data_IF_394686293468
#
_entry.id   IF_394686293468
#
_cell.length_a   1.000
_cell.length_b   1.000
_cell.length_c   1.000
_cell.angle_alpha   90.00
_cell.angle_beta   90.00
_cell.angle_gamma   90.00
#
_symmetry.space_group_name_H-M   'P 1'
#
loop_
_entity.id
_entity.type
_entity.pdbx_description
1 polymer ?
#
# COMPACT_ATOMS: atom_id res chain seq x y z
N UNK A 1 -17.92 -24.45 2.74
CA UNK A 1 -17.12 -25.75 2.40
C UNK A 1 -16.15 -25.66 1.09
N UNK A 2 -15.15 -24.48 1.26
CA UNK A 2 -14.03 -24.15 -0.08
C UNK A 2 -12.85 -25.03 0.26
N UNK A 3 -12.90 -26.15 -0.03
CA UNK A 3 -12.21 -26.63 0.29
C UNK A 3 -10.58 -26.12 -0.33
N UNK A 4 -9.37 -26.46 -0.30
CA UNK A 4 -7.92 -25.80 -1.15
C UNK A 4 -7.90 -26.04 -2.34
N UNK A 5 -7.89 -25.02 -3.07
CA UNK A 5 -7.59 -25.59 -4.49
C UNK A 5 -7.10 -26.67 -5.16
N UNK A 6 -7.22 -27.26 -6.00
CA UNK A 6 -6.56 -28.52 -6.50
C UNK A 6 -5.21 -27.85 -6.79
N UNK A 7 -4.10 -28.72 -6.47
CA UNK A 7 -2.74 -28.29 -7.10
C UNK A 7 -2.62 -27.80 -8.15
N UNK A 8 -3.18 -28.63 -8.96
CA UNK A 8 -3.15 -28.67 -10.96
C UNK A 8 -3.73 -26.72 -10.87
N UNK A 9 -5.17 -26.75 -10.50
CA UNK A 9 -5.17 -25.26 -10.65
C UNK A 9 -4.21 -24.19 -10.08
N UNK A 10 -3.50 -24.69 -9.07
CA UNK A 10 -2.13 -23.47 -8.70
C UNK A 10 -1.24 -23.49 -9.31
N UNK A 11 -0.69 -24.12 -10.11
CA UNK A 11 0.00 -24.29 -11.03
C UNK A 11 -0.10 -24.01 -12.58
N UNK A 12 -1.50 -24.07 -12.77
CA UNK A 12 -2.22 -23.17 -14.08
C UNK A 12 -2.08 -22.09 -13.58
N UNK A 13 -2.13 -20.96 -12.40
CA UNK A 13 -2.19 -19.95 -12.00
C UNK A 13 -0.72 -19.46 -11.75
N UNK A 14 0.53 -19.76 -11.93
CA UNK A 14 1.63 -19.79 -11.62
C UNK A 14 2.32 -18.80 -13.01
N UNK A 15 2.06 -19.39 -14.07
CA UNK A 15 2.10 -18.64 -15.69
C UNK A 15 1.65 -16.84 -15.22
N UNK A 16 0.50 -16.84 -15.11
CA UNK A 16 -0.09 -15.86 -14.93
C UNK A 16 0.59 -14.51 -13.79
N UNK A 17 0.67 -15.35 -12.85
CA UNK A 17 1.40 -14.91 -11.45
C UNK A 17 2.40 -14.26 -11.61
N UNK A 18 3.14 -15.14 -12.58
CA UNK A 18 4.83 -14.74 -12.74
C UNK A 18 4.84 -13.23 -13.51
N UNK A 19 4.00 -13.27 -14.89
CA UNK A 19 4.14 -12.12 -15.08
C UNK A 19 3.05 -10.45 -14.72
N UNK A 20 2.42 -10.67 -14.07
CA UNK A 20 2.05 -10.02 -13.29
C UNK A 20 2.75 -9.81 -12.22
N UNK A 21 3.41 -10.40 -11.71
CA UNK A 21 4.41 -9.51 -10.62
C UNK A 21 5.50 -9.25 -10.93
N UNK A 22 6.20 -9.40 -12.29
CA UNK A 22 7.30 -9.00 -13.27
C UNK A 22 6.55 -7.48 -13.52
N UNK A 23 5.37 -7.40 -13.94
CA UNK A 23 4.67 -6.34 -14.22
C UNK A 23 4.51 -5.06 -13.47
N UNK A 24 3.98 -5.43 -12.01
CA UNK A 24 4.38 -4.76 -10.43
C UNK A 24 5.81 -4.76 -10.04
N UNK A 25 6.53 -5.37 -10.31
CA UNK A 25 7.83 -5.42 -9.90
C UNK A 25 8.10 -3.90 -11.24
N UNK A 26 8.23 -3.78 -11.92
CA UNK A 26 8.33 -2.64 -13.14
C UNK A 26 7.79 -1.34 -12.98
N UNK A 27 6.70 -1.55 -12.22
CA UNK A 27 5.80 -0.40 -11.68
C UNK A 27 6.39 0.43 -11.05
N UNK A 28 7.09 -0.71 -9.53
CA UNK A 28 8.31 0.06 -8.46
C UNK A 28 9.25 0.40 -9.34
N UNK A 29 9.99 0.03 -10.20
CA UNK A 29 11.10 0.13 -10.76
C UNK A 29 11.27 1.47 -11.76
N UNK A 30 10.27 1.39 -12.12
CA UNK A 30 9.99 2.61 -13.36
C UNK A 30 9.09 3.91 -12.23
N UNK A 31 9.03 3.62 -10.62
CA UNK A 31 8.07 4.30 -9.81
C UNK A 31 6.76 5.08 -10.83
N UNK A 32 6.12 4.23 -11.17
CA UNK A 32 5.03 4.69 -12.28
C UNK A 32 3.93 5.42 -11.23
N UNK A 33 3.53 6.04 -10.31
CA UNK A 33 2.70 6.35 -9.02
C UNK A 33 1.39 6.37 -9.63
N UNK A 34 0.68 6.37 -10.94
CA UNK A 34 -0.61 6.16 -11.66
C UNK A 34 -1.02 4.92 -11.29
N UNK A 35 0.13 3.83 -11.29
CA UNK A 35 0.13 2.37 -11.20
C UNK A 35 0.16 1.86 -10.05
N UNK A 36 0.62 2.86 -9.21
CA UNK A 36 1.20 1.82 -7.70
C UNK A 36 -0.49 1.79 -6.77
N UNK A 37 -1.59 2.27 -7.23
CA UNK A 37 -3.07 1.72 -7.01
C UNK A 37 -3.53 0.85 -7.04
N UNK A 38 -2.72 0.06 -8.56
CA UNK A 38 -2.92 -1.46 -8.98
C UNK A 38 -1.83 -2.21 -8.40
N UNK A 39 -1.00 -1.83 -8.21
CA UNK A 39 -0.03 -2.88 -7.11
C UNK A 39 -0.17 -2.89 -5.69
N UNK A 40 -1.26 -1.94 -5.05
CA UNK A 40 -1.83 -2.18 -3.60
C UNK A 40 -2.80 -3.52 -4.18
N UNK A 41 -3.64 -3.44 -4.69
CA UNK A 41 -4.73 -4.26 -5.41
C UNK A 41 -4.23 -5.50 -5.45
N UNK A 42 -2.70 -5.94 -5.94
CA UNK A 42 -2.61 -6.59 -6.47
C UNK A 42 -2.06 -7.64 -5.14
N UNK A 43 -1.41 -6.91 -4.27
CA UNK A 43 -0.76 -7.33 -2.94
C UNK A 43 -2.09 -7.95 -1.83
N UNK A 44 -2.54 -7.14 -2.35
CA UNK A 44 -4.31 -7.36 -1.12
C UNK A 44 -4.89 -9.11 -2.05
N UNK A 45 -4.91 -8.79 -3.41
CA UNK A 45 -5.36 -10.09 -3.78
C UNK A 45 -4.69 -11.50 -3.59
N UNK A 46 -3.39 -11.49 -3.95
CA UNK A 46 -2.54 -12.21 -3.82
C UNK A 46 -2.70 -12.81 -2.28
N UNK A 47 -2.75 -12.12 -1.08
CA UNK A 47 -2.42 -12.33 0.24
C UNK A 47 -3.61 -12.89 0.64
N UNK A 48 -4.96 -12.08 0.40
CA UNK A 48 -6.03 -12.93 0.21
C UNK A 48 -6.43 -14.11 -0.32
N UNK A 49 -5.45 -14.78 -1.69
CA UNK A 49 -5.92 -15.85 -1.99
C UNK A 49 -5.02 -16.99 -1.57
N UNK A 50 -3.33 -15.93 -0.97
CA UNK A 50 -2.84 -17.19 -0.10
C UNK A 50 -2.45 -16.46 0.95
N UNK A 51 -3.31 -16.77 1.88
CA UNK A 51 -2.77 -15.66 3.31
C UNK A 51 -1.85 -16.37 4.01
N UNK A 52 -1.22 -17.37 3.55
CA UNK A 52 0.03 -18.11 3.78
C UNK A 52 0.93 -17.59 3.53
N UNK A 53 1.41 -16.77 2.65
CA UNK A 53 2.56 -15.77 2.16
C UNK A 53 2.76 -14.93 2.67
N UNK A 54 2.39 -14.22 3.31
CA UNK A 54 2.72 -12.99 4.23
C UNK A 54 1.83 -13.15 5.67
N UNK A 55 2.91 -12.48 6.59
CA UNK A 55 2.06 -12.34 8.01
C UNK A 55 1.34 -11.27 7.62
N UNK A 56 0.53 -11.06 8.77
CA UNK A 56 -0.98 -10.09 8.75
C UNK A 56 0.18 -8.45 8.60
N UNK A 57 1.06 -8.89 10.06
CA UNK A 57 1.79 -7.91 9.76
C UNK A 57 3.11 -7.43 8.68
N UNK A 58 3.09 -8.11 7.98
CA UNK A 58 4.21 -8.11 6.96
C UNK A 58 2.79 -7.48 5.88
N UNK A 59 1.81 -7.39 5.61
CA UNK A 59 0.73 -7.13 4.69
C UNK A 59 0.63 -5.63 4.74
N UNK A 60 0.43 -5.72 6.14
CA UNK A 60 0.27 -4.19 6.95
C UNK A 60 1.32 -3.09 6.36
N UNK A 61 2.50 -3.90 7.18
CA UNK A 61 4.07 -3.17 6.80
C UNK A 61 3.93 -2.78 5.48
N UNK A 62 3.62 -3.58 4.24
CA UNK A 62 3.98 -3.71 3.09
C UNK A 62 2.82 -2.73 2.26
N UNK A 63 1.70 -2.49 2.64
CA UNK A 63 0.83 -1.70 2.08
C UNK A 63 0.84 -0.47 2.61
N UNK A 64 1.57 -0.36 4.11
CA UNK A 64 2.00 1.33 4.64
C UNK A 64 3.36 1.63 3.76
N UNK A 65 4.11 1.24 4.00
CA UNK A 65 5.01 1.35 3.09
C UNK A 65 4.98 1.86 1.68
N UNK A 66 3.84 0.67 0.92
CA UNK A 66 3.59 1.48 -0.46
C UNK A 66 3.06 3.05 -0.40
N UNK A 67 1.52 2.89 0.24
CA UNK A 67 1.20 4.58 0.51
C UNK A 67 2.24 5.40 1.09
N UNK A 68 2.90 5.59 2.35
CA UNK A 68 4.24 6.50 2.32
C UNK A 68 4.88 6.57 1.30
N UNK A 69 5.10 5.54 0.24
CA UNK A 69 6.05 5.81 -0.96
C UNK A 69 5.09 7.13 -2.18
N UNK A 70 3.85 6.20 -2.03
CA UNK A 70 2.77 7.39 -3.11
C UNK A 70 2.56 8.54 -2.40
N UNK A 71 2.69 8.89 -1.15
CA UNK A 71 2.45 10.74 -0.84
C UNK A 71 3.38 11.10 -0.19
N UNK A 72 4.63 10.49 -0.38
CA UNK A 72 5.93 11.04 -0.70
C UNK A 72 6.20 11.50 -2.20
N UNK A 73 6.07 10.85 -3.13
CA UNK A 73 6.50 10.99 -4.30
C UNK A 73 5.18 12.18 -4.91
N UNK A 74 4.13 12.10 -4.56
CA UNK A 74 3.04 13.05 -4.42
C UNK A 74 3.33 14.70 -4.45
N UNK A 75 4.20 14.51 -2.65
CA UNK A 75 4.45 15.82 -2.43
C UNK A 75 5.71 16.32 -3.41
N UNK A 76 6.42 15.82 -4.57
CA UNK A 76 7.39 15.95 -5.47
C UNK A 76 6.58 16.25 -6.77
N UNK A 77 5.76 15.75 -6.92
CA UNK A 77 5.09 15.91 -8.56
C UNK A 77 4.01 17.17 -8.19
N UNK A 78 3.50 18.25 -7.59
CA UNK A 78 2.59 19.14 -7.84
C UNK A 78 1.04 18.83 -7.92
N UNK A 79 0.57 17.42 -7.32
CA UNK A 79 -0.56 16.98 -7.51
C UNK A 79 -1.58 17.30 -6.79
N UNK A 80 -2.56 17.80 -7.82
CA UNK A 80 -3.59 18.96 -6.76
C UNK A 80 -4.00 17.59 -5.65
N UNK A 81 -4.71 18.88 -4.57
CA UNK A 81 -4.79 18.30 -3.35
C UNK A 81 -5.99 17.55 -3.02
N UNK A 82 -6.83 17.44 -4.25
CA UNK A 82 -7.68 17.02 -4.23
C UNK A 82 -7.98 15.28 -4.06
N UNK A 83 -6.80 14.95 -4.94
CA UNK A 83 -6.42 13.68 -4.95
C UNK A 83 -5.67 13.06 -3.75
N UNK A 84 -5.24 14.14 -2.69
CA UNK A 84 -4.81 13.61 -1.80
C UNK A 84 -5.72 13.35 -0.57
N UNK A 85 -6.99 13.94 -0.73
CA UNK A 85 -7.79 13.96 0.11
C UNK A 85 -8.17 12.78 0.17
N UNK A 86 -9.05 11.75 -1.45
CA UNK A 86 -9.49 10.60 -1.65
C UNK A 86 -8.54 9.28 -0.85
N UNK A 87 -7.57 9.63 -1.23
CA UNK A 87 -6.00 8.71 -0.68
C UNK A 87 -6.57 8.86 0.93
N UNK A 88 -6.54 9.93 1.47
CA UNK A 88 -6.85 9.94 3.11
C UNK A 88 -8.06 9.86 3.64
N UNK A 89 -9.09 9.73 2.72
CA UNK A 89 -10.60 9.06 2.94
C UNK A 89 -10.19 7.43 3.22
N UNK A 90 -10.04 7.25 1.73
CA UNK A 90 -9.80 5.53 1.87
C UNK A 90 -8.56 4.97 2.58
N UNK A 91 -7.30 5.92 3.43
CA UNK A 91 -6.51 5.57 4.78
C UNK A 91 -7.58 5.27 5.67
N UNK A 92 -8.60 5.93 6.74
CA UNK A 92 -9.21 6.14 6.98
C UNK A 92 -10.15 4.46 7.09
N UNK A 93 -11.01 4.67 5.84
CA UNK A 93 -11.44 3.58 6.28
C UNK A 93 -11.17 2.01 5.98
N UNK A 94 -9.98 1.97 5.85
CA UNK A 94 -9.05 0.38 6.30
C UNK A 94 -8.36 0.44 7.54
N UNK A 95 -8.40 1.79 7.98
CA UNK A 95 -7.99 1.61 9.25
C UNK A 95 -8.90 1.48 10.41
N UNK A 96 -10.20 1.53 9.95
CA UNK A 96 -11.18 1.11 10.58
C UNK A 96 -11.62 -0.79 11.16
N UNK A 97 -10.62 -1.49 10.20
CA UNK A 97 -10.53 -3.13 10.18
C UNK A 97 -9.82 -3.17 11.53
N UNK A 98 -10.13 -3.11 12.77
CA UNK A 98 -9.98 -3.13 13.85
C UNK A 98 -9.22 -4.17 14.56
N UNK A 99 -7.90 -4.20 14.15
CA UNK A 99 -6.54 -4.80 14.33
C UNK A 99 -6.31 -3.95 15.65
N UNK A 100 -6.05 -5.16 16.56
CA UNK A 100 -5.34 -4.83 17.77
C UNK A 100 -4.02 -4.66 18.20
N UNK A 101 -3.17 -4.77 17.38
CA UNK A 101 -1.53 -4.60 17.42
C UNK A 101 -0.83 -3.53 17.17
N UNK A 102 -0.30 -3.32 18.66
CA UNK A 102 -0.03 -1.89 18.96
C UNK A 102 1.33 -1.79 18.55
N UNK A 103 1.95 -2.18 17.66
CA UNK A 103 2.92 -1.95 16.28
C UNK A 103 2.06 -0.97 15.38
N UNK A 104 0.95 -1.68 15.05
CA UNK A 104 0.35 -0.91 14.11
C UNK A 104 -0.20 0.16 14.13
N UNK A 105 -1.00 0.43 15.14
CA UNK A 105 -1.38 1.46 15.61
C UNK A 105 -0.49 2.56 16.27
N UNK A 106 0.96 2.37 16.62
CA UNK A 106 2.33 2.94 16.28
C UNK A 106 2.67 3.44 15.07
N UNK A 107 2.03 2.68 13.98
CA UNK A 107 2.94 3.13 12.43
C UNK A 107 1.55 4.05 11.78
N UNK A 108 0.38 3.40 11.99
CA UNK A 108 -0.75 4.67 11.52
C UNK A 108 -0.74 5.63 13.00
N UNK A 109 -0.11 6.31 13.81
CA UNK A 109 0.12 7.32 14.34
C UNK A 109 0.95 7.80 13.69
N UNK A 110 1.92 7.48 13.69
CA UNK A 110 3.66 7.88 13.50
C UNK A 110 3.23 8.58 11.49
N UNK A 111 2.35 7.96 10.84
CA UNK A 111 2.15 8.55 9.66
C UNK A 111 1.10 9.38 9.69
N UNK A 112 0.09 9.49 10.38
CA UNK A 112 -1.02 10.40 10.67
C UNK A 112 -0.43 11.47 10.80
N UNK A 113 0.80 11.91 12.22
CA UNK A 113 1.77 12.95 12.57
C UNK A 113 2.67 13.22 11.27
N UNK A 114 2.86 12.54 10.13
CA UNK A 114 3.38 13.18 9.28
C UNK A 114 2.69 13.53 7.93
N UNK A 115 1.52 13.38 7.99
CA UNK A 115 0.42 14.32 6.92
C UNK A 115 -0.19 15.42 7.88
N UNK A 116 -0.18 15.46 9.11
CA UNK A 116 -0.90 16.48 9.89
C UNK A 116 0.22 18.05 9.56
N UNK A 117 1.45 17.02 9.64
CA UNK A 117 2.39 18.34 9.45
C UNK A 117 2.38 19.60 8.38
N UNK A 118 1.47 20.05 8.01
CA UNK A 118 2.02 21.22 7.08
C UNK A 118 2.82 21.76 5.83
N UNK A 119 2.62 21.67 4.47
CA UNK A 119 3.71 21.88 4.06
C UNK A 119 4.20 23.11 4.33
N UNK A 120 3.61 24.03 4.92
CA UNK A 120 4.19 25.51 5.33
C UNK A 120 5.17 25.76 6.51
N UNK A 121 5.71 25.08 7.42
CA UNK A 121 6.77 25.24 8.35
C UNK A 121 8.10 25.33 8.06
N UNK A 122 8.17 24.66 6.49
CA UNK A 122 9.45 24.09 6.41
C UNK A 122 10.60 24.80 5.77
N UNK A 123 9.83 26.65 4.93
CA UNK A 123 10.61 27.49 4.75
C UNK A 123 10.66 28.47 5.87
N UNK A 124 10.46 28.56 7.20
CA UNK A 124 10.68 29.05 8.12
C UNK A 124 11.86 28.97 8.81
N UNK A 125 12.88 28.36 8.60
CA UNK A 125 14.08 27.82 10.06
C UNK A 125 15.46 28.30 8.75
N UNK A 126 14.99 29.14 7.59
CA UNK A 126 16.24 29.56 7.32
C UNK A 126 15.69 31.34 7.10
N UNK A 127 16.07 31.97 7.91
CA UNK A 127 16.84 32.98 8.21
C UNK A 127 17.79 32.92 9.14
#
# INVERSE_FOLDING_TARGET
MDGPLPLSSLRLLVPPLRLMSAVMWQVVERRSLEHYGKLEDFVCLVTEAVPELLTDRQRALLLLGLRAKMSQEWIVEDVAPELIQTQLDRIQSICLTKSSDKAFEDAKARLMAYTRRSPGDRWAVRK
#
